data_IF_055941961536
#
_entry.id   IF_055941961536
#
_cell.length_a   1.000
_cell.length_b   1.000
_cell.length_c   1.000
_cell.angle_alpha   90.00
_cell.angle_beta   90.00
_cell.angle_gamma   90.00
#
_symmetry.space_group_name_H-M   'P 1'
#
loop_
_entity.id
_entity.type
_entity.pdbx_description
1 polymer ?
#
# COMPACT_ATOMS: atom_id res chain seq x y z
N UNK A 1 -120.90 4.06 -33.90
CA UNK A 1 -121.13 4.38 -32.40
C UNK A 1 -120.30 4.95 -31.53
N UNK A 2 -120.25 6.07 -31.41
CA UNK A 2 -119.54 7.35 -30.49
C UNK A 2 -119.23 6.31 -29.63
N UNK A 3 -118.09 6.34 -28.72
CA UNK A 3 -117.73 6.76 -27.58
C UNK A 3 -116.54 7.59 -27.53
N UNK A 4 -116.83 8.02 -26.34
CA UNK A 4 -116.55 9.88 -25.97
C UNK A 4 -114.48 10.06 -25.01
N UNK A 5 -114.10 10.74 -25.06
CA UNK A 5 -112.75 11.15 -24.75
C UNK A 5 -112.35 10.93 -23.04
N UNK A 6 -111.90 10.16 -22.58
CA UNK A 6 -111.89 10.48 -21.01
C UNK A 6 -111.70 11.71 -20.63
N UNK A 7 -112.31 12.12 -19.25
CA UNK A 7 -112.90 13.12 -18.82
C UNK A 7 -111.47 13.79 -17.98
N UNK A 8 -111.13 15.05 -17.76
CA UNK A 8 -110.19 15.72 -17.15
C UNK A 8 -110.06 15.23 -15.73
N UNK A 9 -111.01 14.39 -15.25
CA UNK A 9 -110.67 14.13 -13.87
C UNK A 9 -110.02 12.81 -13.86
N UNK A 10 -110.01 11.68 -14.94
CA UNK A 10 -109.63 11.04 -15.34
C UNK A 10 -107.84 10.62 -15.28
N UNK A 11 -107.52 11.89 -15.91
CA UNK A 11 -106.16 11.98 -16.09
C UNK A 11 -105.58 12.90 -15.37
N UNK A 12 -106.63 12.78 -13.69
CA UNK A 12 -105.82 13.20 -12.54
C UNK A 12 -105.70 11.93 -11.45
N UNK A 13 -106.19 11.34 -11.71
CA UNK A 13 -105.95 9.98 -10.87
C UNK A 13 -105.04 8.87 -10.93
N UNK A 14 -104.32 8.97 -12.28
CA UNK A 14 -102.77 8.84 -12.21
C UNK A 14 -101.49 9.15 -12.32
N UNK A 15 -101.99 10.14 -11.47
CA UNK A 15 -100.90 11.46 -11.05
C UNK A 15 -100.54 11.42 -9.18
N UNK A 16 -101.05 10.62 -8.39
CA UNK A 16 -100.25 10.30 -7.72
C UNK A 16 -100.35 8.65 -7.09
N UNK A 17 -98.65 8.68 -7.85
CA UNK A 17 -97.82 7.79 -6.84
C UNK A 17 -96.45 7.81 -7.58
N UNK A 18 -96.38 8.91 -6.93
CA UNK A 18 -94.71 9.75 -6.58
C UNK A 18 -94.82 9.30 -5.28
N UNK A 19 -94.20 8.40 -4.86
CA UNK A 19 -93.16 8.39 -3.08
C UNK A 19 -92.83 9.48 -3.06
N UNK A 20 -92.49 10.02 -2.04
CA UNK A 20 -91.34 11.28 -1.69
C UNK A 20 -90.05 10.84 -2.55
N UNK A 21 -90.19 11.96 -3.19
CA UNK A 21 -88.64 12.12 -3.92
C UNK A 21 -87.67 12.55 -2.78
N UNK A 22 -87.13 11.55 -2.27
CA UNK A 22 -85.68 11.86 -1.56
C UNK A 22 -84.65 13.72 -1.69
N UNK A 23 -84.66 14.46 -0.91
CA UNK A 23 -84.09 15.86 -1.84
C UNK A 23 -83.19 14.59 -2.93
N UNK A 24 -82.80 15.13 -4.12
CA UNK A 24 -81.42 14.14 -4.94
C UNK A 24 -79.68 15.15 -4.22
N UNK A 25 -79.66 14.89 -2.90
CA UNK A 25 -78.45 15.35 -2.18
C UNK A 25 -77.57 15.54 -3.54
N UNK A 26 -77.25 16.98 -3.58
CA UNK A 26 -76.29 17.18 -4.56
C UNK A 26 -75.08 16.65 -4.12
N UNK A 27 -74.57 15.08 -4.38
CA UNK A 27 -73.48 15.24 -4.21
C UNK A 27 -72.30 15.87 -4.75
N UNK A 28 -71.36 16.78 -3.30
CA UNK A 28 -70.52 17.65 -3.91
C UNK A 28 -69.54 17.10 -4.06
N UNK A 29 -69.01 17.20 -5.44
CA UNK A 29 -68.09 16.63 -6.38
C UNK A 29 -66.96 16.61 -5.29
N UNK A 30 -66.10 16.23 -4.68
CA UNK A 30 -65.40 16.37 -4.49
C UNK A 30 -64.24 15.61 -4.59
N UNK A 31 -64.22 14.90 -5.73
CA UNK A 31 -63.06 14.75 -6.79
C UNK A 31 -62.00 15.72 -7.38
N UNK A 32 -62.64 16.78 -7.56
CA UNK A 32 -61.46 17.63 -8.27
C UNK A 32 -60.92 18.11 -7.20
N UNK A 33 -61.28 18.20 -5.67
CA UNK A 33 -60.43 18.73 -4.53
C UNK A 33 -59.52 17.60 -3.84
N UNK A 34 -59.09 16.08 -3.88
CA UNK A 34 -59.09 15.48 -4.10
C UNK A 34 -58.09 15.19 -5.02
N UNK A 35 -58.01 15.24 -6.44
CA UNK A 35 -57.29 15.32 -7.53
C UNK A 35 -56.85 16.50 -7.47
N UNK A 36 -56.78 17.96 -6.86
CA UNK A 36 -55.85 18.82 -7.04
C UNK A 36 -55.04 18.81 -5.61
N UNK A 37 -55.19 18.09 -4.90
CA UNK A 37 -54.49 17.70 -3.36
C UNK A 37 -53.83 16.74 -3.59
N UNK A 38 -53.60 15.48 -4.16
CA UNK A 38 -52.68 14.39 -4.87
C UNK A 38 -51.84 15.16 -6.02
N UNK A 39 -52.35 16.22 -6.75
CA UNK A 39 -51.17 16.54 -7.73
C UNK A 39 -50.55 17.65 -7.01
N UNK A 40 -51.19 18.56 -6.22
CA UNK A 40 -50.04 19.38 -5.24
C UNK A 40 -49.37 18.58 -4.50
N UNK A 41 -49.24 17.63 -3.73
CA UNK A 41 -48.86 16.70 -2.90
C UNK A 41 -47.47 16.00 -4.10
N UNK A 42 -47.56 15.45 -5.40
CA UNK A 42 -46.89 15.13 -6.17
C UNK A 42 -46.18 16.52 -6.92
N UNK A 43 -46.63 17.10 -6.60
CA UNK A 43 -45.90 19.07 -6.89
C UNK A 43 -44.79 18.91 -6.20
N UNK A 44 -45.42 19.15 -4.67
CA UNK A 44 -44.78 19.17 -3.36
C UNK A 44 -43.50 18.14 -3.14
N UNK A 45 -43.79 16.80 -3.67
CA UNK A 45 -42.84 15.83 -3.51
C UNK A 45 -41.94 15.85 -4.36
N UNK A 46 -42.18 16.58 -6.06
CA UNK A 46 -41.08 16.49 -6.90
C UNK A 46 -40.02 18.17 -6.30
N UNK A 47 -40.62 19.11 -5.74
CA UNK A 47 -40.03 20.14 -5.92
C UNK A 47 -38.59 19.74 -4.64
N UNK A 48 -39.13 19.05 -3.16
CA UNK A 48 -38.40 18.44 -2.23
C UNK A 48 -37.80 17.86 -2.57
N UNK A 49 -38.20 16.95 -3.46
CA UNK A 49 -37.36 16.02 -3.81
C UNK A 49 -36.22 16.32 -4.81
N UNK A 50 -36.20 17.55 -5.99
CA UNK A 50 -35.32 18.86 -6.58
C UNK A 50 -34.56 19.04 -6.08
N UNK A 51 -34.48 20.05 -4.65
CA UNK A 51 -33.82 20.46 -4.06
C UNK A 51 -32.88 19.63 -2.93
N UNK A 52 -33.66 18.40 -2.34
CA UNK A 52 -32.56 17.23 -1.72
C UNK A 52 -31.58 16.61 -3.13
N UNK A 53 -32.39 16.02 -4.00
CA UNK A 53 -31.07 16.10 -5.32
C UNK A 53 -30.33 16.83 -5.34
N UNK A 54 -30.49 18.14 -5.40
CA UNK A 54 -29.08 19.45 -5.53
C UNK A 54 -28.36 19.39 -4.41
N UNK A 55 -28.85 19.32 -3.03
CA UNK A 55 -27.70 19.21 -1.92
C UNK A 55 -27.47 17.84 -2.23
N UNK A 56 -27.70 16.93 -2.40
CA UNK A 56 -27.01 15.73 -2.16
C UNK A 56 -25.78 15.66 -3.82
N UNK A 57 -26.34 16.09 -4.92
CA UNK A 57 -25.22 16.37 -5.91
C UNK A 57 -24.02 17.11 -5.37
N UNK A 58 -24.50 18.98 -5.03
CA UNK A 58 -23.73 19.51 -4.36
C UNK A 58 -22.52 18.39 -3.45
N UNK A 59 -23.14 18.05 -2.50
CA UNK A 59 -21.97 16.67 -1.72
C UNK A 59 -21.20 16.03 -1.86
N UNK A 60 -21.69 15.43 -3.03
CA UNK A 60 -21.52 14.55 -4.04
C UNK A 60 -19.89 15.06 -4.90
N UNK A 61 -20.17 16.37 -5.18
CA UNK A 61 -19.30 16.86 -5.62
C UNK A 61 -18.05 17.77 -4.87
N UNK A 62 -18.85 18.30 -4.14
CA UNK A 62 -17.45 18.20 -2.90
C UNK A 62 -16.84 17.28 -2.51
N UNK A 63 -17.33 16.17 -1.67
CA UNK A 63 -16.57 15.03 -1.40
C UNK A 63 -15.51 14.87 -2.88
N UNK A 64 -15.82 14.68 -4.01
CA UNK A 64 -15.00 14.58 -4.89
C UNK A 64 -14.07 15.47 -5.08
N UNK A 65 -14.17 16.75 -4.87
CA UNK A 65 -13.14 17.69 -4.69
C UNK A 65 -12.19 17.65 -3.54
N UNK A 66 -12.78 17.18 -2.35
CA UNK A 66 -11.88 16.97 -1.48
C UNK A 66 -11.18 16.07 -1.66
N UNK A 67 -11.34 14.80 -2.33
CA UNK A 67 -10.64 13.30 -2.68
C UNK A 67 -9.38 14.15 -3.77
N UNK A 68 -10.00 14.82 -4.57
CA UNK A 68 -8.87 15.50 -5.75
C UNK A 68 -7.80 16.14 -5.11
N UNK A 69 -8.00 17.03 -4.03
CA UNK A 69 -6.82 17.50 -3.20
C UNK A 69 -6.37 17.01 -2.35
N UNK A 70 -7.17 15.88 -1.49
CA UNK A 70 -6.34 14.41 -1.27
C UNK A 70 -5.56 14.09 -1.94
N UNK A 71 -5.41 13.57 -3.27
CA UNK A 71 -4.48 13.08 -4.09
C UNK A 71 -3.37 13.62 -4.65
N UNK A 72 -3.58 15.15 -4.79
CA UNK A 72 -2.50 15.88 -4.97
C UNK A 72 -1.95 15.70 -3.91
N UNK A 73 -2.22 16.40 -2.44
CA UNK A 73 -1.45 16.37 -1.28
C UNK A 73 -0.96 14.89 -0.98
N UNK A 74 -0.98 13.65 -1.13
CA UNK A 74 -0.24 12.23 -1.18
C UNK A 74 0.60 12.28 -2.39
N UNK A 75 0.67 13.09 -3.59
CA UNK A 75 1.76 12.90 -4.21
C UNK A 75 2.72 14.25 -4.19
N UNK A 76 2.64 15.21 -3.19
CA UNK A 76 3.23 16.22 -2.32
C UNK A 76 4.20 15.11 -0.98
N UNK A 77 3.41 14.84 -0.33
CA UNK A 77 3.89 13.63 0.81
C UNK A 77 4.91 12.77 -0.01
N UNK A 78 4.84 12.38 -1.05
CA UNK A 78 5.86 11.44 -2.02
C UNK A 78 7.08 12.02 -2.35
N UNK A 79 6.56 13.25 -2.83
CA UNK A 79 7.95 14.49 -3.27
C UNK A 79 8.56 14.87 -2.24
N UNK A 80 8.03 14.78 -1.23
CA UNK A 80 8.67 15.40 -0.08
C UNK A 80 9.73 14.60 0.74
N UNK A 81 9.37 13.28 1.16
CA UNK A 81 9.93 12.17 1.07
C UNK A 81 11.22 11.77 0.33
N UNK A 82 10.70 11.73 -0.79
CA UNK A 82 11.71 11.52 -1.87
C UNK A 82 12.98 12.72 -1.74
N UNK A 83 12.71 13.82 -1.55
CA UNK A 83 13.50 15.34 -1.19
C UNK A 83 14.34 15.38 0.01
N UNK A 84 13.76 14.05 0.54
CA UNK A 84 14.36 13.82 2.41
C UNK A 84 14.09 15.20 3.38
N UNK A 85 12.61 15.86 2.88
CA UNK A 85 12.26 16.99 3.91
C UNK A 85 10.89 16.63 4.28
N UNK A 86 11.30 15.58 5.85
CA UNK A 86 9.97 15.02 6.43
C UNK A 86 8.87 15.75 7.06
N UNK A 87 9.36 16.96 7.52
CA UNK A 87 8.71 18.48 7.87
C UNK A 87 8.01 18.78 7.47
N UNK A 88 8.01 18.72 5.96
CA UNK A 88 6.82 19.42 4.56
C UNK A 88 6.22 17.95 4.27
N UNK A 89 6.92 16.76 4.87
CA UNK A 89 5.82 15.55 4.38
C UNK A 89 4.72 15.39 5.25
N UNK A 90 5.21 15.50 6.83
CA UNK A 90 4.23 15.07 7.83
C UNK A 90 3.30 16.20 7.36
N UNK A 91 3.41 17.90 7.35
CA UNK A 91 2.60 18.55 6.88
C UNK A 91 1.59 18.92 5.81
N UNK A 92 2.03 18.00 4.82
CA UNK A 92 1.24 17.66 3.51
C UNK A 92 0.34 16.60 4.14
N UNK A 93 0.30 15.30 4.96
CA UNK A 93 0.26 14.54 5.37
C UNK A 93 -1.13 14.86 6.26
N UNK A 94 -1.10 16.03 7.03
CA UNK A 94 -2.01 16.84 7.47
C UNK A 94 -2.93 17.06 6.83
N UNK A 95 -2.38 17.94 6.18
CA UNK A 95 -3.60 18.39 4.76
C UNK A 95 -4.42 17.08 4.19
N UNK A 96 -3.87 15.95 3.43
CA UNK A 96 -4.07 15.00 3.04
C UNK A 96 -5.59 14.88 3.56
N UNK A 97 -5.30 14.19 5.90
CA UNK A 97 -6.15 13.76 6.20
C UNK A 97 -7.20 14.69 6.88
N UNK A 98 -6.93 16.41 6.24
CA UNK A 98 -7.97 17.07 6.66
C UNK A 98 -9.12 17.26 5.43
N UNK A 99 -8.10 17.03 4.25
CA UNK A 99 -9.46 16.55 2.98
C UNK A 99 -10.14 15.69 3.37
N UNK A 100 -9.50 14.29 3.81
CA UNK A 100 -10.30 12.89 3.42
C UNK A 100 -11.13 13.43 4.33
N UNK A 101 -11.12 13.77 5.68
CA UNK A 101 -12.02 13.94 6.94
C UNK A 101 -13.10 14.69 6.16
N UNK A 102 -13.31 15.92 5.33
CA UNK A 102 -14.27 16.86 4.73
C UNK A 102 -15.27 15.99 3.79
N UNK A 103 -14.26 15.32 2.75
CA UNK A 103 -14.77 14.07 2.11
C UNK A 103 -16.06 13.10 2.76
N UNK A 104 -15.69 12.81 3.39
CA UNK A 104 -16.45 11.65 4.94
C UNK A 104 -17.59 12.31 5.01
N UNK A 105 -17.41 13.80 5.74
CA UNK A 105 -18.41 14.56 6.71
C UNK A 105 -19.43 15.42 5.19
N UNK A 106 -18.74 15.42 4.20
CA UNK A 106 -19.72 15.61 2.64
C UNK A 106 -20.98 14.25 2.58
N UNK A 107 -20.29 13.33 2.77
CA UNK A 107 -21.11 11.81 2.57
C UNK A 107 -22.05 11.56 3.60
N UNK A 108 -22.30 12.33 4.31
CA UNK A 108 -23.16 12.35 6.27
C UNK A 108 -24.10 13.24 5.89
N UNK A 109 -25.31 12.77 6.72
CA UNK A 109 -26.53 13.01 7.24
C UNK A 109 -27.99 12.36 6.27
N UNK A 110 -29.29 13.04 7.02
CA UNK A 110 -30.15 12.32 6.41
C UNK A 110 -30.62 12.12 5.26
N UNK A 111 -30.14 13.36 4.62
CA UNK A 111 -30.38 13.66 3.04
C UNK A 111 -29.72 12.38 2.49
N UNK A 112 -28.37 12.75 2.55
CA UNK A 112 -27.38 11.11 1.77
C UNK A 112 -27.95 9.81 2.38
N UNK A 113 -27.94 9.51 3.85
CA UNK A 113 -28.68 8.10 3.76
C UNK A 113 -29.95 7.43 3.47
N UNK A 114 -30.64 8.66 3.04
CA UNK A 114 -31.96 8.59 2.48
C UNK A 114 -31.96 8.33 0.71
N UNK A 115 -30.90 9.22 -0.03
CA UNK A 115 -30.45 8.86 -1.24
C UNK A 115 -29.74 7.98 -1.71
N UNK A 116 -28.94 7.50 -0.41
CA UNK A 116 -28.51 5.46 -0.35
C UNK A 116 -29.54 4.56 -0.73
N UNK A 117 -30.74 4.68 -0.49
CA UNK A 117 -31.51 3.93 -0.39
C UNK A 117 -32.20 3.75 -1.69
N UNK A 118 -32.25 4.91 -2.41
CA UNK A 118 -32.92 5.29 -3.74
C UNK A 118 -32.49 4.18 -4.79
N UNK A 119 -33.54 3.17 -5.42
CA UNK A 119 -32.81 2.46 -6.88
C UNK A 119 -31.78 3.17 -8.04
N UNK A 120 -31.25 2.80 -8.28
CA UNK A 120 -29.96 3.08 -9.27
C UNK A 120 -29.22 4.31 -9.28
N UNK A 121 -29.42 4.95 -8.26
CA UNK A 121 -28.79 6.14 -7.52
C UNK A 121 -27.70 6.14 -5.93
N UNK A 122 -28.61 4.90 -5.33
CA UNK A 122 -27.97 4.72 -3.97
C UNK A 122 -26.82 3.77 -4.29
N UNK A 123 -26.37 2.41 -5.02
CA UNK A 123 -25.11 2.26 -5.34
C UNK A 123 -24.00 2.90 -5.29
N UNK A 124 -23.86 3.70 -5.97
CA UNK A 124 -23.33 5.27 -7.06
C UNK A 124 -22.82 6.21 -5.10
N UNK A 125 -23.82 6.52 -4.49
CA UNK A 125 -23.79 7.27 -3.41
C UNK A 125 -22.89 6.50 -2.64
N UNK A 126 -23.69 5.16 -1.78
CA UNK A 126 -23.64 4.34 -1.04
C UNK A 126 -21.28 3.87 -1.75
N UNK A 127 -20.94 3.52 -2.95
CA UNK A 127 -19.39 4.04 -3.48
C UNK A 127 -18.86 5.30 -3.04
N UNK A 128 -19.42 6.34 -3.02
CA UNK A 128 -18.59 7.54 -2.95
C UNK A 128 -18.15 7.77 -1.04
N UNK A 129 -19.87 7.41 -0.56
CA UNK A 129 -19.24 6.79 0.84
C UNK A 129 -17.98 6.20 0.93
N UNK A 130 -17.98 5.03 0.75
CA UNK A 130 -17.49 4.14 1.06
C UNK A 130 -15.46 4.91 0.82
N UNK A 131 -15.56 5.11 -0.68
CA UNK A 131 -14.02 5.78 -1.44
C UNK A 131 -13.73 7.02 -0.29
N UNK A 132 -14.84 7.93 0.03
CA UNK A 132 -14.82 8.93 1.19
C UNK A 132 -13.72 8.21 2.46
N UNK A 133 -14.44 7.02 2.83
CA UNK A 133 -13.81 6.27 4.24
C UNK A 133 -12.68 5.70 4.22
N UNK A 134 -12.65 4.71 3.18
CA UNK A 134 -11.40 4.36 2.68
C UNK A 134 -10.08 5.28 2.66
N UNK A 135 -10.23 6.36 1.71
CA UNK A 135 -9.40 6.95 1.86
C UNK A 135 -9.09 7.87 2.96
N UNK A 136 -10.03 8.38 3.98
CA UNK A 136 -9.52 8.77 5.28
C UNK A 136 -8.77 7.81 6.15
N UNK A 137 -9.41 6.24 5.93
CA UNK A 137 -8.64 5.55 6.58
C UNK A 137 -7.35 5.29 6.44
N UNK A 138 -6.66 5.28 4.86
CA UNK A 138 -5.35 5.37 4.60
C UNK A 138 -4.86 6.77 4.69
N UNK A 139 -5.35 7.77 4.72
CA UNK A 139 -5.06 8.93 4.82
C UNK A 139 -4.20 8.72 7.00
N UNK A 140 -4.90 8.34 7.55
CA UNK A 140 -5.22 8.26 8.95
C UNK A 140 -4.19 6.88 9.29
N UNK A 141 -4.21 6.08 8.97
CA UNK A 141 -3.38 4.69 9.17
C UNK A 141 -2.48 4.34 8.56
N UNK A 142 -2.03 5.07 7.23
CA UNK A 142 -1.15 5.00 6.39
C UNK A 142 -0.10 6.03 6.03
N UNK A 143 -0.60 7.35 5.98
CA UNK A 143 -0.10 8.13 5.25
C UNK A 143 0.19 9.26 6.49
N UNK A 144 -0.12 9.39 7.59
CA UNK A 144 0.55 9.94 8.77
C UNK A 144 1.67 9.46 9.60
N UNK A 145 1.43 8.06 9.55
CA UNK A 145 2.46 6.94 10.26
C UNK A 145 3.54 7.18 9.42
N UNK A 146 3.59 7.46 7.94
CA UNK A 146 4.58 6.90 7.26
C UNK A 146 4.91 8.15 7.22
N UNK A 147 4.73 9.55 7.29
CA UNK A 147 5.02 10.45 7.13
C UNK A 147 5.52 11.12 8.71
N UNK A 148 5.54 10.42 9.99
CA UNK A 148 6.46 10.76 11.31
C UNK A 148 6.96 9.92 11.37
N UNK A 149 7.66 8.77 10.62
CA UNK A 149 8.80 8.23 10.92
C UNK A 149 9.98 9.54 10.19
N UNK A 150 10.96 9.56 11.17
CA UNK A 150 12.40 10.16 10.81
C UNK A 150 13.29 9.78 10.69
N UNK A 151 13.93 10.14 9.66
CA UNK A 151 15.62 9.19 9.54
C UNK A 151 16.21 9.36 11.17
N UNK A 152 16.37 10.85 11.55
CA UNK A 152 16.50 10.96 12.96
C UNK A 152 16.38 9.74 14.33
N UNK A 153 14.71 8.96 14.13
CA UNK A 153 14.30 8.32 14.88
C UNK A 153 15.35 6.97 15.18
N UNK A 154 15.99 6.56 13.69
CA UNK A 154 16.53 5.37 13.41
C UNK A 154 18.28 5.72 14.52
N UNK A 155 18.49 6.52 14.98
CA UNK A 155 19.70 6.70 15.74
C UNK A 155 20.91 6.32 15.12
N UNK A 156 20.79 6.55 13.74
CA UNK A 156 21.93 5.97 12.88
C UNK A 156 23.45 6.84 13.17
N UNK A 157 24.28 6.86 13.95
CA UNK A 157 25.32 7.70 14.88
C UNK A 157 26.53 6.71 14.90
N UNK A 158 27.64 7.41 14.77
CA UNK A 158 28.72 6.57 14.94
C UNK A 158 28.93 5.28 15.31
N UNK A 159 28.34 4.70 13.76
CA UNK A 159 28.46 3.11 13.36
C UNK A 159 27.42 2.13 14.22
N UNK A 160 26.37 2.73 14.86
CA UNK A 160 25.33 2.61 16.08
C UNK A 160 23.85 2.32 14.85
N UNK A 161 23.32 1.51 15.01
CA UNK A 161 21.74 1.07 14.72
C UNK A 161 21.20 0.72 15.80
N UNK A 162 19.69 1.70 16.22
CA UNK A 162 19.50 1.03 17.09
C UNK A 162 18.10 -0.05 17.14
N UNK A 163 18.23 -1.27 17.94
CA UNK A 163 17.37 -2.09 17.35
C UNK A 163 16.10 -1.96 17.79
N UNK A 164 16.17 -1.24 18.80
CA UNK A 164 14.72 -0.71 19.24
C UNK A 164 13.85 0.27 18.39
N UNK A 165 14.78 1.05 17.96
CA UNK A 165 13.73 1.40 16.59
C UNK A 165 13.28 1.26 15.43
N UNK A 166 14.30 0.09 14.69
CA UNK A 166 13.34 -0.80 14.35
C UNK A 166 12.50 -1.48 14.49
N UNK A 167 12.54 -2.13 15.50
CA UNK A 167 10.96 -2.91 16.18
C UNK A 167 10.21 -1.59 16.18
N UNK A 168 10.52 -0.24 16.40
CA UNK A 168 9.24 0.35 16.76
C UNK A 168 8.84 0.77 15.08
N UNK A 169 9.58 1.01 14.15
CA UNK A 169 9.75 1.32 12.87
C UNK A 169 8.34 0.07 12.18
N UNK A 170 8.81 -1.85 12.30
CA UNK A 170 8.28 -2.62 12.54
C UNK A 170 7.08 -2.31 12.57
N UNK A 171 6.62 -2.36 14.04
CA UNK A 171 4.86 -1.42 14.40
C UNK A 171 4.39 -0.56 13.93
N UNK A 172 4.67 0.31 12.95
CA UNK A 172 4.23 1.19 12.17
C UNK A 172 3.70 0.10 10.89
N UNK A 173 4.86 -0.35 10.59
CA UNK A 173 4.67 -0.64 9.19
C UNK A 173 3.57 -1.98 9.21
N UNK A 174 3.18 -2.49 10.31
CA UNK A 174 2.53 -3.69 10.95
C UNK A 174 0.65 -3.14 10.56
N UNK A 175 0.99 -1.63 11.18
CA UNK A 175 -0.75 -0.97 11.05
C UNK A 175 -0.66 -0.16 10.16
N UNK A 176 0.16 0.28 8.68
CA UNK A 176 0.44 0.53 7.78
C UNK A 176 -0.76 -0.82 6.61
N UNK A 177 -0.03 -1.77 7.16
CA UNK A 177 -0.50 -3.35 6.10
C UNK A 177 -1.91 -3.38 6.35
N UNK A 178 -2.63 -3.37 7.78
CA UNK A 178 -3.54 -3.67 8.33
C UNK A 178 -4.58 -2.46 7.86
N UNK A 179 -4.18 -1.24 7.42
CA UNK A 179 -4.38 -0.02 7.04
C UNK A 179 -4.91 -0.43 5.46
N UNK A 180 -3.89 -0.51 4.52
CA UNK A 180 -4.13 -0.84 3.15
C UNK A 180 -5.27 -2.76 2.95
N UNK A 181 -5.08 -3.50 3.78
CA UNK A 181 -6.15 -5.03 3.84
C UNK A 181 -7.55 -4.13 4.23
N UNK A 182 -7.53 -3.99 5.19
CA UNK A 182 -8.80 -3.04 5.38
C UNK A 182 -9.50 -2.05 4.15
N UNK A 183 -8.68 -1.31 3.46
CA UNK A 183 -8.93 -0.53 2.56
C UNK A 183 -9.20 -1.70 1.26
N UNK A 184 -8.36 -2.64 1.25
CA UNK A 184 -8.82 -3.40 0.19
C UNK A 184 -10.18 -4.07 0.16
N UNK A 185 -10.15 -4.92 1.25
CA UNK A 185 -11.32 -5.58 1.79
C UNK A 185 -12.98 -4.55 1.57
N UNK A 186 -13.02 -3.28 2.17
CA UNK A 186 -13.94 -2.51 1.98
C UNK A 186 -13.96 -2.30 0.11
N UNK A 187 -12.85 -1.96 -0.49
CA UNK A 187 -13.77 -1.70 -1.90
C UNK A 187 -14.01 -2.88 -2.33
N UNK A 188 -13.54 -3.76 -2.55
CA UNK A 188 -14.12 -5.20 -2.86
C UNK A 188 -15.60 -5.63 -2.55
N UNK A 189 -16.24 -4.94 -1.37
CA UNK A 189 -17.98 -5.15 -1.20
C UNK A 189 -18.31 -4.07 -2.39
N UNK A 190 -18.05 -3.26 -2.83
CA UNK A 190 -18.31 -1.98 -4.07
C UNK A 190 -18.57 -2.41 -5.13
N UNK A 191 -20.14 -3.43 -5.68
CA UNK A 191 -20.23 -3.61 -6.74
C UNK A 191 -20.11 -2.90 -8.32
N UNK A 192 -18.89 -2.86 -8.74
CA UNK A 192 -18.59 -2.00 -10.02
C UNK A 192 -19.69 -1.73 -10.86
N UNK A 193 -20.34 -2.76 -11.38
CA UNK A 193 -21.29 -3.41 -12.21
C UNK A 193 -22.41 -2.47 -11.86
N UNK A 194 -22.54 -1.79 -10.75
CA UNK A 194 -24.07 -0.97 -10.60
C UNK A 194 -23.71 0.42 -10.38
N UNK A 195 -22.32 0.87 -10.89
CA UNK A 195 -21.89 2.07 -10.81
C UNK A 195 -22.11 2.98 -11.84
N UNK A 196 -21.84 4.33 -12.11
CA UNK A 196 -21.59 5.24 -13.52
C UNK A 196 -20.07 5.10 -13.31
N UNK A 197 -20.20 5.16 -14.88
CA UNK A 197 -18.54 4.85 -14.74
C UNK A 197 -17.79 5.68 -14.25
N UNK A 198 -17.94 6.97 -14.48
CA UNK A 198 -16.73 7.92 -13.25
C UNK A 198 -16.56 7.42 -12.18
N UNK A 199 -17.72 6.70 -10.94
CA UNK A 199 -17.38 5.99 -9.76
C UNK A 199 -17.01 5.04 -9.97
N UNK A 200 -17.03 3.71 -11.16
CA UNK A 200 -16.45 2.30 -11.25
C UNK A 200 -15.28 2.71 -11.62
N UNK A 201 -15.08 3.92 -11.96
CA UNK A 201 -13.15 4.30 -12.89
C UNK A 201 -12.31 4.68 -10.99
N UNK A 202 -12.74 5.69 -10.53
CA UNK A 202 -12.35 6.13 -9.36
C UNK A 202 -12.33 4.75 -8.14
N UNK A 203 -12.87 4.04 -8.23
CA UNK A 203 -12.90 3.05 -7.20
C UNK A 203 -11.96 1.70 -7.95
N UNK A 204 -11.87 1.69 -9.22
CA UNK A 204 -11.05 0.87 -9.66
C UNK A 204 -9.37 1.21 -9.97
N UNK A 205 -9.55 2.79 -9.45
CA UNK A 205 -8.47 3.31 -9.57
C UNK A 205 -7.58 2.84 -8.47
N UNK A 206 -8.34 3.34 -7.34
CA UNK A 206 -8.14 3.20 -5.98
C UNK A 206 -7.59 1.47 -5.78
N UNK A 207 -8.33 1.02 -5.91
CA UNK A 207 -8.30 -1.09 -5.90
C UNK A 207 -6.72 -1.30 -6.51
N UNK A 208 -6.38 -0.99 -7.76
CA UNK A 208 -5.37 -0.60 -8.03
C UNK A 208 -4.05 -0.23 -7.46
N UNK A 209 -3.85 0.58 -7.38
CA UNK A 209 -2.98 1.47 -6.60
C UNK A 209 -2.54 1.06 -5.21
N UNK A 210 -3.72 0.42 -4.63
CA UNK A 210 -3.90 -0.47 -3.17
C UNK A 210 -3.26 -2.04 -3.34
N UNK A 211 -3.10 -2.57 -4.36
CA UNK A 211 -3.18 -4.05 -5.03
C UNK A 211 -1.19 -3.65 -5.63
N UNK A 212 -0.92 -2.56 -6.11
CA UNK A 212 0.46 -2.69 -6.57
C UNK A 212 0.99 -2.53 -5.47
N UNK A 213 0.63 -1.60 -4.23
CA UNK A 213 1.26 -1.18 -3.01
C UNK A 213 1.56 -2.39 -1.79
N UNK A 214 0.75 -3.37 -2.20
CA UNK A 214 0.54 -4.70 -1.13
C UNK A 214 1.91 -6.08 -1.13
N UNK A 215 2.73 -6.09 -1.92
CA UNK A 215 3.68 -6.44 -2.88
C UNK A 215 4.87 -5.70 -1.55
N UNK A 216 5.32 -4.85 -2.17
CA UNK A 216 6.54 -4.03 -1.52
C UNK A 216 5.83 -3.29 0.18
N UNK A 217 5.08 -3.09 0.21
CA UNK A 217 4.78 -3.47 1.82
C UNK A 217 5.01 -4.61 3.09
N UNK A 218 4.08 -5.59 1.99
CA UNK A 218 4.87 -7.58 2.24
C UNK A 218 6.42 -7.62 2.90
N UNK A 219 6.83 -7.12 1.61
CA UNK A 219 8.87 -7.32 1.50
C UNK A 219 9.18 -6.08 2.61
N UNK A 220 8.63 -5.38 2.56
CA UNK A 220 9.28 -4.27 3.97
C UNK A 220 8.93 -4.21 5.19
N UNK A 221 7.98 -5.24 5.88
CA UNK A 221 7.28 -5.75 6.82
C UNK A 221 8.55 -6.89 7.04
N UNK A 222 8.67 -8.16 6.26
CA UNK A 222 9.69 -8.93 6.36
C UNK A 222 10.93 -8.84 6.29
N UNK A 223 11.80 -7.90 5.58
CA UNK A 223 12.93 -7.18 5.64
C UNK A 223 13.00 -6.70 7.96
N UNK A 224 12.06 -5.95 8.11
CA UNK A 224 11.88 -5.17 9.67
C UNK A 224 11.49 -6.32 10.53
N UNK A 225 11.16 -7.32 10.19
CA UNK A 225 11.15 -8.11 11.46
C UNK A 225 12.19 -9.09 11.27
N UNK A 226 13.44 -8.83 10.68
CA UNK A 226 14.48 -9.82 10.40
C UNK A 226 15.76 -8.80 11.28
N UNK A 227 15.23 -7.29 10.99
CA UNK A 227 16.40 -6.74 11.18
C UNK A 227 17.02 -6.23 12.54
N UNK A 228 16.08 -6.29 13.28
CA UNK A 228 16.12 -6.33 14.94
C UNK A 228 17.23 -7.52 15.33
N UNK A 229 17.11 -9.21 15.05
CA UNK A 229 18.19 -9.82 15.60
C UNK A 229 19.20 -10.17 14.79
N UNK A 230 19.20 -9.22 13.24
CA UNK A 230 19.93 -9.22 12.74
C UNK A 230 21.33 -7.90 13.14
N UNK A 231 20.46 -6.89 13.61
CA UNK A 231 21.55 -6.25 14.60
C UNK A 231 22.04 -6.49 15.87
N UNK A 232 21.68 -7.61 15.96
CA UNK A 232 22.52 -8.23 17.22
C UNK A 232 21.12 -8.21 18.73
N UNK A 233 19.86 -7.78 18.55
CA UNK A 233 19.35 -7.22 19.31
C UNK A 233 18.88 -8.73 20.58
N UNK A 234 19.40 -9.77 19.90
CA UNK A 234 19.35 -10.96 20.91
C UNK A 234 20.77 -11.58 21.51
N UNK A 235 22.03 -11.27 20.59
CA UNK A 235 23.37 -11.57 20.90
C UNK A 235 23.72 -11.16 19.67
N UNK A 236 25.08 -10.81 19.92
CA UNK A 236 26.12 -10.62 18.79
C UNK A 236 26.18 -11.60 17.92
N UNK A 237 26.35 -11.14 16.71
CA UNK A 237 26.15 -11.45 15.15
C UNK A 237 27.47 -10.89 14.40
N UNK A 238 27.86 -12.03 13.64
CA UNK A 238 28.94 -11.71 13.43
C UNK A 238 28.66 -11.81 11.87
N UNK A 239 28.79 -11.35 10.90
CA UNK A 239 28.66 -10.62 9.56
C UNK A 239 30.10 -11.34 8.48
N UNK A 240 30.59 -11.87 7.39
CA UNK A 240 31.35 -11.65 6.56
C UNK A 240 30.93 -11.19 5.44
N UNK A 241 31.51 -9.76 5.38
CA UNK A 241 31.22 -9.28 3.95
C UNK A 241 32.39 -9.32 3.51
N UNK A 242 32.18 -10.04 2.10
CA UNK A 242 33.01 -11.01 1.17
C UNK A 242 32.54 -10.21 0.22
N UNK A 243 34.12 -9.36 -0.55
CA UNK A 243 34.05 -8.50 -1.72
C UNK A 243 34.54 -9.53 -2.96
N UNK A 244 33.50 -9.28 -3.84
CA UNK A 244 33.85 -10.22 -5.27
C UNK A 244 34.04 -9.22 -6.23
N UNK A 245 35.76 -9.87 -7.26
CA UNK A 245 35.95 -9.05 -8.11
C UNK A 245 35.21 -9.47 -9.75
N UNK A 246 34.26 -8.48 -10.37
CA UNK A 246 33.81 -9.35 -11.37
C UNK A 246 34.56 -9.34 -12.62
N UNK A 247 36.08 -9.40 -12.84
CA UNK A 247 37.24 -9.25 -13.73
C UNK A 247 37.26 -10.63 -14.16
N UNK A 248 37.28 -11.52 -12.96
CA UNK A 248 37.09 -12.82 -12.71
C UNK A 248 35.82 -13.53 -12.69
N UNK A 249 34.93 -13.73 -13.92
CA UNK A 249 33.76 -14.21 -13.07
C UNK A 249 33.95 -15.79 -12.81
N UNK A 250 32.71 -15.72 -11.68
CA UNK A 250 32.50 -17.23 -11.20
C UNK A 250 30.78 -17.03 -10.83
N UNK A 251 29.86 -18.48 -10.95
CA UNK A 251 29.00 -18.25 -11.42
C UNK A 251 28.17 -18.03 -9.89
N UNK A 252 28.74 -17.34 -8.93
CA UNK A 252 28.02 -16.30 -8.06
C UNK A 252 27.89 -14.75 -8.00
N UNK A 253 28.98 -14.80 -9.41
CA UNK A 253 29.16 -13.45 -9.31
C UNK A 253 31.26 -13.24 -10.03
N UNK A 254 32.15 -13.48 -9.03
CA UNK A 254 33.41 -13.39 -9.22
C UNK A 254 34.33 -13.96 -8.10
N UNK A 255 35.81 -13.91 -8.39
CA UNK A 255 36.57 -14.34 -7.39
C UNK A 255 35.95 -13.23 -6.25
N UNK A 256 36.47 -14.34 -5.01
CA UNK A 256 35.99 -13.92 -3.85
C UNK A 256 37.64 -13.29 -2.95
N UNK A 257 38.15 -11.96 -3.47
CA UNK A 257 39.18 -12.10 -2.95
C UNK A 257 39.65 -11.14 -1.59
N UNK A 258 38.46 -10.66 -1.57
CA UNK A 258 38.54 -9.60 0.52
C UNK A 258 37.75 -10.49 0.90
N UNK A 259 37.96 -10.10 2.91
CA UNK A 259 37.01 -11.01 3.24
C UNK A 259 36.81 -9.36 4.62
N UNK A 260 35.82 -9.16 5.24
CA UNK A 260 35.63 -7.95 6.26
C UNK A 260 34.92 -8.67 6.95
N UNK A 261 35.29 -9.08 8.46
CA UNK A 261 34.41 -9.59 9.38
C UNK A 261 33.65 -8.13 10.00
N UNK A 262 32.18 -8.23 10.03
CA UNK A 262 31.59 -7.42 10.66
C UNK A 262 30.61 -7.77 12.00
N UNK A 263 31.08 -7.33 13.29
CA UNK A 263 30.64 -7.60 14.76
C UNK A 263 29.42 -6.66 14.89
N UNK A 264 27.91 -7.23 14.72
CA UNK A 264 27.08 -6.19 15.34
C UNK A 264 26.40 -6.81 16.61
N UNK A 265 26.25 -6.26 17.83
CA UNK A 265 26.13 -6.25 18.87
C UNK A 265 25.39 -4.94 19.50
N UNK A 266 23.78 -5.27 19.47
CA UNK A 266 22.36 -5.09 20.25
C UNK A 266 22.64 -3.41 19.24
N UNK A 267 22.96 -3.70 18.21
CA UNK A 267 23.00 -2.53 17.24
C UNK A 267 24.47 -1.87 16.64
N UNK A 268 25.55 -1.97 17.69
CA UNK A 268 26.86 -1.33 17.49
C UNK A 268 27.43 -2.16 17.05
N UNK A 269 27.81 -1.63 15.26
CA UNK A 269 28.50 -2.39 14.60
C UNK A 269 30.33 -1.85 14.40
N UNK A 270 30.92 -3.19 14.48
CA UNK A 270 32.35 -3.14 14.80
C UNK A 270 32.85 -4.06 13.23
N UNK A 271 34.03 -3.32 13.54
CA UNK A 271 35.10 -3.85 12.18
C UNK A 271 35.67 -4.68 12.75
N UNK A 272 35.96 -5.74 11.74
CA UNK A 272 37.20 -6.67 11.85
C UNK A 272 38.37 -6.44 11.43
N UNK A 273 39.32 -7.10 11.25
CA UNK A 273 40.46 -7.51 10.22
C UNK A 273 39.80 -7.91 9.30
N UNK A 274 40.25 -6.96 7.92
CA UNK A 274 40.22 -7.83 6.45
C UNK A 274 40.81 -8.99 6.71
N UNK A 275 40.68 -10.19 5.88
CA UNK A 275 41.23 -11.19 5.51
C UNK A 275 41.08 -11.20 4.17
N UNK A 276 42.70 -11.17 3.43
CA UNK A 276 42.73 -11.58 1.70
C UNK A 276 42.89 -13.70 1.34
N UNK A 277 42.00 -13.61 0.30
CA UNK A 277 42.23 -14.87 0.04
C UNK A 277 43.68 -15.42 -0.03
N UNK A 278 44.34 -14.78 -0.51
CA UNK A 278 45.54 -15.08 -0.09
C UNK A 278 46.43 -15.31 1.46
N UNK A 279 45.34 -15.16 2.44
CA UNK A 279 45.75 -15.28 3.94
C UNK A 279 45.49 -16.49 3.80
N UNK A 280 45.14 -17.07 2.88
CA UNK A 280 44.53 -19.18 2.96
C UNK A 280 45.55 -19.72 2.87
N UNK A 281 45.93 -20.86 3.65
CA UNK A 281 47.31 -21.08 3.59
C UNK A 281 46.54 -22.64 2.88
N UNK A 282 47.88 -23.60 2.33
CA UNK A 282 47.63 -25.38 1.72
C UNK A 282 46.51 -25.27 0.54
N UNK A 283 46.89 -23.96 -0.15
CA UNK A 283 46.04 -23.71 -1.34
C UNK A 283 46.44 -25.02 -1.84
N UNK A 284 45.44 -25.49 -3.31
CA UNK A 284 46.42 -26.67 -3.84
C UNK A 284 46.73 -28.23 -3.27
N UNK A 285 46.57 -28.10 -2.18
CA UNK A 285 46.80 -29.45 -1.05
C UNK A 285 46.17 -30.80 -2.20
N UNK A 286 46.37 -31.47 -2.22
CA UNK A 286 45.60 -33.03 -3.03
C UNK A 286 44.03 -33.32 -2.58
N UNK A 287 44.02 -33.38 -0.96
CA UNK A 287 42.62 -33.20 -0.36
C UNK A 287 41.95 -31.70 -0.98
N UNK A 288 40.93 -31.86 -1.04
CA UNK A 288 39.94 -30.66 -0.82
C UNK A 288 39.66 -30.01 0.75
N UNK A 289 39.41 -28.59 1.36
CA UNK A 289 39.23 -27.92 2.65
C UNK A 289 38.04 -28.68 3.64
N UNK A 290 37.24 -29.55 2.89
CA UNK A 290 36.09 -30.08 2.47
C UNK A 290 35.52 -31.08 2.06
N UNK A 291 35.12 -32.53 2.48
CA UNK A 291 34.29 -33.31 1.58
C UNK A 291 32.96 -32.61 0.69
N UNK A 292 33.67 -32.45 -0.71
CA UNK A 292 32.68 -32.05 -1.73
C UNK A 292 31.40 -32.62 -2.33
N UNK A 293 30.63 -31.71 -2.61
CA UNK A 293 29.36 -32.48 -3.30
C UNK A 293 29.99 -33.61 -4.63
N UNK A 294 29.49 -34.54 -4.76
CA UNK A 294 30.03 -35.09 -6.08
C UNK A 294 29.54 -34.82 -7.81
N UNK A 295 28.71 -34.46 -7.67
CA UNK A 295 27.75 -33.60 -8.70
C UNK A 295 28.84 -32.04 -8.84
N UNK A 296 28.78 -31.76 -7.78
CA UNK A 296 29.71 -30.19 -8.28
C UNK A 296 31.04 -30.92 -8.35
N UNK A 297 31.90 -31.54 -7.86
CA UNK A 297 33.13 -32.24 -8.36
C UNK A 297 33.07 -32.56 -10.02
N UNK A 298 32.11 -33.06 -10.27
CA UNK A 298 31.79 -33.44 -11.33
C UNK A 298 32.01 -32.16 -12.69
N UNK A 299 31.32 -31.46 -12.28
CA UNK A 299 31.12 -30.13 -13.16
C UNK A 299 32.06 -28.93 -12.94
N UNK A 300 32.96 -28.84 -11.98
CA UNK A 300 33.89 -28.12 -11.79
C UNK A 300 35.13 -27.85 -11.16
N UNK A 301 35.10 -29.71 -10.94
CA UNK A 301 36.34 -30.33 -10.36
C UNK A 301 36.47 -29.97 -9.23
N UNK A 302 37.28 -30.64 -8.23
CA UNK A 302 38.14 -31.05 -7.11
C UNK A 302 38.13 -29.44 -6.73
N UNK A 303 38.51 -28.19 -7.70
CA UNK A 303 39.87 -26.90 -7.34
C UNK A 303 38.32 -26.24 -6.72
N UNK A 304 37.20 -26.71 -6.79
CA UNK A 304 36.35 -25.61 -5.21
C UNK A 304 36.55 -25.86 -4.10
N UNK A 305 36.99 -26.77 -3.70
CA UNK A 305 37.53 -27.17 -2.81
C UNK A 305 38.95 -26.98 -2.25
N UNK A 306 40.00 -27.14 -2.92
CA UNK A 306 41.39 -27.03 -2.67
C UNK A 306 42.31 -25.75 -3.21
N UNK A 307 40.96 -24.48 -4.30
CA UNK A 307 41.37 -22.93 -4.28
C UNK A 307 40.47 -22.18 -3.94
N UNK A 308 41.22 -21.23 -3.01
CA UNK A 308 39.69 -20.58 -2.39
C UNK A 308 39.52 -19.26 -3.23
N UNK A 309 40.08 -18.92 -4.37
CA UNK A 309 39.57 -18.16 -5.41
C UNK A 309 38.52 -18.93 -6.46
N UNK A 310 38.31 -20.07 -6.21
CA UNK A 310 37.08 -21.31 -7.05
C UNK A 310 35.95 -21.78 -6.62
N UNK A 311 35.83 -21.56 -4.95
CA UNK A 311 34.73 -22.20 -4.25
C UNK A 311 33.29 -21.00 -4.86
N UNK A 312 33.35 -20.24 -5.53
CA UNK A 312 32.39 -19.31 -5.82
C UNK A 312 31.70 -19.43 -7.25
N UNK A 313 32.42 -20.78 -7.76
CA UNK A 313 32.25 -21.54 -9.20
C UNK A 313 30.68 -22.17 -9.24
N UNK A 314 30.65 -23.14 -8.00
CA UNK A 314 29.46 -23.85 -7.64
C UNK A 314 27.98 -22.86 -7.53
N UNK A 315 27.12 -22.54 -8.56
CA UNK A 315 25.90 -21.82 -8.44
C UNK A 315 25.10 -22.23 -7.71
N UNK A 316 25.23 -22.45 -6.17
CA UNK A 316 24.83 -22.31 -4.70
C UNK A 316 25.41 -21.37 -3.66
N UNK A 317 24.90 -20.59 -3.12
CA UNK A 317 25.82 -19.41 -2.22
C UNK A 317 25.59 -20.42 -0.88
N UNK A 318 24.29 -21.30 -0.42
CA UNK A 318 24.73 -22.30 0.99
C UNK A 318 25.89 -23.23 0.56
N UNK A 319 26.75 -24.28 -0.70
CA UNK A 319 27.68 -24.44 -0.78
C UNK A 319 28.73 -24.25 -0.82
N UNK A 320 29.04 -22.56 -1.38
CA UNK A 320 30.09 -22.23 -1.34
C UNK A 320 30.10 -21.35 0.02
N UNK A 321 29.26 -20.85 0.72
CA UNK A 321 29.36 -20.52 2.30
C UNK A 321 29.85 -21.72 3.05
N UNK A 322 29.89 -22.95 2.79
CA UNK A 322 29.89 -24.39 3.82
C UNK A 322 31.64 -24.33 3.25
N UNK A 323 31.73 -24.61 1.91
CA UNK A 323 33.28 -24.49 1.68
C UNK A 323 34.55 -23.06 2.41
N UNK A 324 33.82 -22.12 2.17
CA UNK A 324 34.34 -21.07 2.55
C UNK A 324 34.53 -21.14 4.37
N UNK A 325 33.51 -21.52 4.76
CA UNK A 325 33.20 -21.77 6.17
C UNK A 325 34.69 -22.72 6.96
N UNK A 326 34.95 -24.00 6.20
CA UNK A 326 35.95 -24.71 6.15
C UNK A 326 37.49 -24.21 5.78
N UNK A 327 37.16 -23.16 4.76
CA UNK A 327 38.42 -22.53 4.75
C UNK A 327 38.54 -21.32 5.61
N UNK A 328 37.87 -20.79 6.34
CA UNK A 328 37.99 -19.89 7.27
C UNK A 328 38.33 -20.53 9.00
N UNK A 329 37.25 -21.87 8.96
CA UNK A 329 37.91 -22.09 10.37
C UNK A 329 38.98 -22.90 10.34
N UNK A 330 39.85 -23.48 9.63
CA UNK A 330 41.07 -23.99 9.17
C UNK A 330 42.30 -22.63 9.53
N UNK A 331 42.01 -21.48 9.26
CA UNK A 331 43.49 -20.49 9.06
C UNK A 331 43.01 -19.85 9.65
N UNK A 332 42.21 -19.21 10.24
CA UNK A 332 41.62 -18.06 10.32
C UNK A 332 41.28 -18.39 12.04
N UNK A 333 40.05 -19.31 11.91
CA UNK A 333 39.69 -19.86 13.46
C UNK A 333 38.42 -19.01 14.05
N UNK A 334 38.12 -17.73 13.69
CA UNK A 334 36.67 -17.58 14.23
C UNK A 334 35.70 -17.98 13.41
N UNK A 335 34.69 -18.07 14.33
CA UNK A 335 33.46 -17.80 13.58
C UNK A 335 32.38 -16.82 12.99
N UNK A 336 31.17 -17.20 11.94
CA UNK A 336 30.66 -16.25 11.62
C UNK A 336 29.34 -16.92 11.54
N UNK A 337 28.19 -15.98 11.29
CA UNK A 337 26.92 -16.38 11.45
C UNK A 337 26.43 -16.20 9.96
N UNK A 338 26.68 -15.09 9.03
CA UNK A 338 26.28 -15.27 7.68
C UNK A 338 27.50 -14.30 6.93
N UNK A 339 27.42 -14.56 5.51
CA UNK A 339 28.00 -14.03 4.60
C UNK A 339 27.09 -13.08 3.86
N UNK A 340 27.38 -11.73 3.52
CA UNK A 340 27.46 -10.24 2.94
C UNK A 340 27.73 -10.47 1.47
N UNK A 341 27.71 -11.36 0.10
CA UNK A 341 28.34 -11.02 -1.16
C UNK A 341 28.07 -9.48 -1.46
N UNK A 342 29.33 -8.66 -1.93
CA UNK A 342 28.83 -7.58 -2.56
C UNK A 342 29.99 -7.49 -3.55
N UNK A 343 29.61 -6.65 -4.58
CA UNK A 343 30.70 -6.27 -5.40
C UNK A 343 31.20 -4.65 -6.01
N UNK A 344 31.94 -4.20 -6.57
CA UNK A 344 31.99 -2.86 -7.37
C UNK A 344 30.65 -2.40 -8.35
N UNK A 345 30.00 -3.19 -8.77
CA UNK A 345 28.55 -2.58 -8.85
C UNK A 345 27.32 -2.50 -7.94
N UNK A 346 27.48 -3.62 -7.01
CA UNK A 346 26.93 -2.71 -5.91
C UNK A 346 27.32 -1.86 -5.05
N UNK A 347 28.63 -1.81 -5.04
CA UNK A 347 29.12 -0.34 -4.26
C UNK A 347 28.62 1.02 -5.15
N UNK A 348 28.46 0.56 -6.72
CA UNK A 348 28.14 1.83 -7.38
C UNK A 348 26.95 2.70 -6.58
N UNK A 349 25.97 1.33 -6.27
CA UNK A 349 24.51 1.76 -6.07
C UNK A 349 24.79 2.49 -4.76
N UNK A 350 25.48 1.90 -4.19
CA UNK A 350 25.76 3.04 -2.69
C UNK A 350 25.97 3.94 -2.48
N UNK A 351 26.75 4.09 -3.17
CA UNK A 351 27.68 5.68 -3.62
C UNK A 351 26.99 6.77 -4.13
N UNK A 352 25.45 5.93 -4.92
CA UNK A 352 24.77 6.78 -5.61
C UNK A 352 23.75 7.69 -4.70
N UNK A 353 23.76 6.82 -3.40
CA UNK A 353 22.55 7.38 -2.23
C UNK A 353 23.70 7.76 -0.92
N UNK A 354 24.89 7.59 -0.72
CA UNK A 354 25.81 8.08 0.17
C UNK A 354 26.73 9.27 -0.11
N UNK A 355 26.63 9.48 -1.78
CA UNK A 355 27.78 10.32 -2.11
C UNK A 355 29.11 9.56 -2.29
N UNK A 356 30.49 10.23 -2.41
CA UNK A 356 31.56 9.94 -3.21
C UNK A 356 32.37 9.99 -1.65
N UNK A 357 33.27 9.01 -2.10
CA UNK A 357 34.46 8.57 -0.54
C UNK A 357 35.78 8.77 -0.90
N UNK A 358 36.02 10.04 -0.19
CA UNK A 358 37.55 9.95 -0.57
C UNK A 358 38.70 8.89 0.20
N UNK A 359 39.57 8.53 -0.82
CA UNK A 359 40.46 7.95 -0.89
C UNK A 359 41.53 7.89 -0.38
N UNK A 360 42.24 7.16 0.55
CA UNK A 360 43.38 7.30 1.51
C UNK A 360 44.64 8.17 0.07
N UNK A 361 44.56 7.67 -0.98
CA UNK A 361 45.78 8.79 -2.25
C UNK A 361 45.57 9.75 -2.41
N UNK A 362 43.84 10.45 -1.98
CA UNK A 362 42.91 11.85 -2.28
C UNK A 362 42.07 11.47 -3.53
N UNK A 363 41.75 10.54 -4.23
CA UNK A 363 41.15 9.82 -5.06
C UNK A 363 39.88 10.23 -4.67
N UNK A 364 38.94 10.26 -5.49
CA UNK A 364 37.53 9.87 -5.05
C UNK A 364 37.04 9.21 -5.88
N UNK A 365 36.12 8.02 -5.06
CA UNK A 365 35.69 7.29 -5.71
C UNK A 365 34.46 7.63 -5.52
N UNK A 366 33.87 7.34 -6.67
CA UNK A 366 32.23 8.04 -6.69
C UNK A 366 31.43 6.98 -7.38
N UNK A 367 30.36 6.76 -7.61
CA UNK A 367 29.03 5.89 -8.59
C UNK A 367 29.28 5.55 -9.55
N UNK A 368 30.25 6.98 -10.92
CA UNK A 368 30.38 6.49 -11.86
C UNK A 368 31.91 5.97 -11.78
N UNK A 369 32.94 6.11 -11.06
CA UNK A 369 34.15 5.31 -11.01
C UNK A 369 34.34 3.54 -10.31
N UNK A 370 33.35 3.64 -9.28
CA UNK A 370 33.57 2.73 -8.65
C UNK A 370 34.12 1.10 -9.87
N UNK A 371 33.24 1.07 -10.28
CA UNK A 371 33.41 0.04 -11.17
C UNK A 371 34.82 0.19 -12.21
N UNK A 372 35.01 0.85 -12.97
CA UNK A 372 36.09 0.82 -13.91
C UNK A 372 37.61 1.02 -12.90
N UNK A 373 37.35 1.66 -11.36
CA UNK A 373 38.47 1.75 -10.87
C UNK A 373 38.70 0.27 -9.79
N UNK A 374 37.95 -0.35 -9.87
CA UNK A 374 38.14 -1.70 -9.01
C UNK A 374 37.97 -3.04 -9.96
N UNK A 375 37.64 -2.84 -10.81
CA UNK A 375 37.90 -3.58 -11.34
C UNK A 375 38.91 -3.85 -12.72
#
# INVERSE_FOLDING_TARGET
MMSTPPSRRELRAQKTDAGPSDPAARKRRIWPWIVGGVFLLLVVVAVVGGLIGKQVYDKAMSARGHLEAAMTGVQQVQKSVLAGDLDAAAKSAGTVSAQTAAAVAATKGWQWEFAEKLPMVGSNLSAVRTVAEVTDGLANDVVRPAASVKLSDLNIADGRIDPASITALSKTFDSVEAGIQKATAALRKVDKAQLVGQVADGVTKLDTELTKLSPTMTTAREVLSVLPDALGAKGPRTYLLMFQGNSEARSLGGNAAQFLPITVDNGTITRGTVVSSADFKRQGSPDPVVDLDPQAVNIFGDKIGRYTPDFTMVPNLPESVRILRAWWARDVGTNFDAVLSIDPVTLSYLLEATGPVTLATGDQLTAQNAVPLLL
#
